data_IF_917578007291
#
_entry.id   IF_917578007291
#
_cell.length_a   1.000
_cell.length_b   1.000
_cell.length_c   1.000
_cell.angle_alpha   90.00
_cell.angle_beta   90.00
_cell.angle_gamma   90.00
#
_symmetry.space_group_name_H-M   'P 1'
#
loop_
_entity.id
_entity.type
_entity.pdbx_description
1 polymer ?
#
# COMPACT_ATOMS: atom_id res chain seq x y z
N UNK A 1 0.97 -50.11 -39.10
CA UNK A 1 1.99 -48.88 -38.39
C UNK A 1 1.01 -47.61 -38.61
N UNK A 2 0.33 -47.18 -37.03
CA UNK A 2 -0.16 -46.10 -36.92
C UNK A 2 -0.98 -45.94 -35.35
N UNK A 3 -0.34 -46.47 -34.41
CA UNK A 3 -0.70 -46.07 -32.92
C UNK A 3 0.18 -46.08 -31.81
N UNK A 4 1.78 -45.13 -32.83
CA UNK A 4 2.88 -44.46 -31.99
C UNK A 4 2.71 -42.81 -32.16
N UNK A 5 1.61 -42.21 -32.86
CA UNK A 5 2.02 -40.84 -33.45
C UNK A 5 0.59 -40.02 -32.24
N UNK A 6 -0.03 -40.96 -31.54
CA UNK A 6 -1.26 -39.81 -30.21
C UNK A 6 -0.88 -40.00 -29.36
N UNK A 7 0.14 -40.63 -28.82
CA UNK A 7 0.93 -40.42 -27.44
C UNK A 7 1.75 -39.46 -27.02
N UNK A 8 2.17 -39.16 -28.68
CA UNK A 8 3.45 -38.23 -28.26
C UNK A 8 2.57 -36.43 -28.21
N UNK A 9 1.41 -36.32 -29.16
CA UNK A 9 0.71 -35.39 -28.52
C UNK A 9 -0.56 -35.11 -27.23
N UNK A 10 -0.58 -35.95 -26.83
CA UNK A 10 -0.97 -35.81 -25.33
C UNK A 10 0.34 -35.06 -24.31
N UNK A 11 1.35 -35.54 -24.34
CA UNK A 11 2.48 -35.70 -23.49
C UNK A 11 3.08 -33.96 -23.41
N UNK A 12 2.74 -33.45 -24.82
CA UNK A 12 2.96 -31.52 -25.25
C UNK A 12 2.12 -30.98 -24.91
N UNK A 13 0.82 -31.17 -24.46
CA UNK A 13 0.06 -30.64 -23.73
C UNK A 13 -0.15 -30.49 -22.66
N UNK A 14 0.17 -31.56 -21.75
CA UNK A 14 -0.29 -31.44 -20.62
C UNK A 14 0.68 -30.74 -19.69
N UNK A 15 2.29 -31.00 -20.42
CA UNK A 15 4.00 -30.43 -20.16
C UNK A 15 3.36 -28.65 -20.35
N UNK A 16 3.13 -27.86 -21.58
CA UNK A 16 3.13 -26.80 -21.69
C UNK A 16 1.88 -26.09 -20.46
N UNK A 17 0.74 -27.05 -20.35
CA UNK A 17 -0.29 -26.62 -19.45
C UNK A 17 0.00 -26.52 -18.16
N UNK A 18 1.18 -27.46 -17.56
CA UNK A 18 1.79 -27.32 -16.16
C UNK A 18 2.78 -26.75 -16.29
N UNK A 19 3.48 -26.00 -17.05
CA UNK A 19 4.02 -24.78 -17.25
C UNK A 19 3.32 -23.77 -16.68
N UNK A 20 2.24 -23.28 -17.70
CA UNK A 20 0.84 -22.40 -17.37
C UNK A 20 0.71 -22.27 -16.16
N UNK A 21 0.39 -23.34 -15.49
CA UNK A 21 -0.06 -22.86 -13.74
C UNK A 21 1.04 -23.04 -12.73
N UNK A 22 2.80 -23.63 -13.18
CA UNK A 22 3.27 -22.84 -12.24
C UNK A 22 3.98 -21.61 -12.38
N UNK A 23 4.19 -21.27 -13.77
CA UNK A 23 4.39 -19.34 -13.97
C UNK A 23 3.37 -18.98 -13.11
N UNK A 24 1.82 -19.06 -13.60
CA UNK A 24 0.34 -18.25 -12.70
C UNK A 24 0.85 -18.53 -11.31
N UNK A 25 1.09 -19.92 -10.61
CA UNK A 25 1.32 -19.63 -8.90
C UNK A 25 2.79 -19.02 -8.88
N UNK A 26 3.50 -18.66 -9.35
CA UNK A 26 4.85 -18.60 -9.10
C UNK A 26 4.63 -16.98 -9.61
N UNK A 27 3.98 -16.34 -10.30
CA UNK A 27 3.92 -14.85 -10.22
C UNK A 27 2.75 -14.05 -8.96
N UNK A 28 1.85 -15.00 -8.64
CA UNK A 28 1.36 -14.50 -7.68
C UNK A 28 1.84 -14.36 -6.14
N UNK A 29 3.07 -14.57 -5.85
CA UNK A 29 3.06 -14.39 -4.13
C UNK A 29 3.54 -12.70 -3.97
N UNK A 30 3.65 -11.41 -4.98
CA UNK A 30 4.56 -10.52 -4.39
C UNK A 30 3.74 -8.75 -5.33
N UNK A 31 2.14 -9.11 -5.40
CA UNK A 31 1.17 -7.63 -5.39
C UNK A 31 1.39 -7.39 -3.97
N UNK A 32 1.98 -5.87 -3.94
CA UNK A 32 2.13 -5.43 -2.47
C UNK A 32 0.70 -5.03 -1.93
N UNK A 33 0.68 -5.43 -1.30
CA UNK A 33 -0.72 -5.28 -0.58
C UNK A 33 -0.63 -4.35 0.12
N UNK A 34 -1.13 -3.12 -0.24
CA UNK A 34 -1.53 -1.97 0.37
C UNK A 34 -2.50 -1.91 1.99
N UNK A 35 -1.41 -1.24 2.96
CA UNK A 35 -1.62 -2.11 3.89
C UNK A 35 -1.67 -0.64 4.73
N UNK A 36 -2.81 -0.48 5.74
CA UNK A 36 -3.12 0.85 6.69
C UNK A 36 -2.07 0.18 7.54
N UNK A 37 -1.14 1.37 8.37
CA UNK A 37 0.08 0.90 9.30
C UNK A 37 -0.48 1.54 10.58
N UNK A 38 -1.13 3.17 10.39
CA UNK A 38 -1.51 3.45 11.03
C UNK A 38 -2.96 4.68 11.18
N UNK A 39 -4.16 4.62 11.71
CA UNK A 39 -5.00 5.44 12.09
C UNK A 39 -5.14 6.77 12.91
N UNK A 40 -5.65 7.61 12.52
CA UNK A 40 -6.01 8.71 13.16
C UNK A 40 -7.44 9.43 13.33
N UNK A 41 -8.52 9.27 13.40
CA UNK A 41 -9.78 9.60 13.42
C UNK A 41 -10.27 11.54 14.33
N UNK A 42 -10.79 11.94 12.84
CA UNK A 42 -10.97 13.26 12.82
C UNK A 42 -12.28 12.74 14.36
N UNK A 43 -12.49 14.25 14.86
CA UNK A 43 -13.27 14.40 16.01
C UNK A 43 -15.17 13.98 16.02
N UNK A 44 -15.23 14.21 15.18
CA UNK A 44 -16.67 14.06 13.77
C UNK A 44 -16.78 12.85 13.43
N UNK A 45 -16.16 11.90 13.64
CA UNK A 45 -15.90 10.72 12.24
C UNK A 45 -16.12 10.60 11.04
N UNK A 46 -16.30 11.56 10.66
CA UNK A 46 -16.44 11.48 8.79
C UNK A 46 -15.01 11.74 8.27
N UNK A 47 -13.64 12.13 8.94
CA UNK A 47 -12.71 12.13 7.82
C UNK A 47 -11.71 10.87 8.82
N UNK A 48 -10.47 11.03 8.21
CA UNK A 48 -9.41 9.67 8.73
C UNK A 48 -8.28 10.58 7.92
N UNK A 49 -7.41 10.12 9.20
CA UNK A 49 -5.95 10.29 8.68
C UNK A 49 -5.02 8.81 8.45
N UNK A 50 -4.60 8.01 7.45
CA UNK A 50 -4.21 6.96 7.42
C UNK A 50 -3.04 7.16 6.84
N UNK A 51 -1.47 6.52 7.02
CA UNK A 51 -0.31 5.63 6.86
C UNK A 51 -0.78 4.73 5.99
N UNK A 52 -0.46 4.22 5.09
CA UNK A 52 -0.47 3.55 3.68
C UNK A 52 0.86 3.19 3.74
N UNK A 53 1.01 1.52 3.62
CA UNK A 53 2.15 1.08 3.17
C UNK A 53 1.73 1.05 1.57
N UNK A 54 2.33 1.30 1.14
CA UNK A 54 2.21 0.69 -0.71
C UNK A 54 3.45 -0.13 -0.80
N UNK A 55 4.02 -0.57 -0.17
CA UNK A 55 5.15 -1.62 -0.38
C UNK A 55 6.51 -1.20 -0.78
N UNK A 56 7.04 -2.10 -0.74
CA UNK A 56 8.79 -1.90 -1.75
C UNK A 56 8.82 -1.49 -3.09
N UNK A 57 9.30 -0.28 -2.77
CA UNK A 57 9.30 -0.02 -4.64
C UNK A 57 10.63 -1.05 -5.23
N UNK A 58 9.43 -1.61 -6.05
CA UNK A 58 9.76 -3.04 -7.35
C UNK A 58 11.19 -3.63 -7.10
N UNK A 59 12.09 -3.41 -5.87
CA UNK A 59 12.98 -4.24 -5.64
C UNK A 59 13.12 -5.13 -4.52
N UNK A 60 13.74 -6.17 -4.34
CA UNK A 60 13.65 -6.99 -3.07
C UNK A 60 14.66 -5.77 -1.99
N UNK A 61 14.33 -5.35 -1.00
CA UNK A 61 15.61 -4.00 -0.55
C UNK A 61 15.44 -3.06 -0.68
N UNK A 62 14.25 -2.57 -1.64
CA UNK A 62 13.68 -1.03 -1.61
C UNK A 62 13.06 -0.71 -0.42
N UNK A 63 13.52 1.03 -0.11
CA UNK A 63 12.96 1.68 0.74
C UNK A 63 11.19 1.58 0.50
N UNK A 64 10.66 1.30 1.55
CA UNK A 64 9.12 1.33 1.78
C UNK A 64 8.49 2.52 1.17
N UNK A 65 7.27 2.89 0.37
CA UNK A 65 6.87 3.98 0.12
C UNK A 65 5.69 3.78 0.89
N UNK A 66 5.72 5.40 1.72
CA UNK A 66 4.16 5.40 2.25
C UNK A 66 3.61 6.87 1.96
N UNK A 67 2.47 6.73 2.51
CA UNK A 67 1.24 7.74 1.78
C UNK A 67 0.55 7.88 3.29
N UNK A 68 0.13 9.13 3.31
CA UNK A 68 -0.82 9.81 4.13
C UNK A 68 -1.66 9.89 3.15
N UNK A 69 -2.91 8.98 3.60
CA UNK A 69 -4.22 9.53 3.23
C UNK A 69 -5.07 10.26 4.27
N UNK A 70 -6.11 11.00 3.18
CA UNK A 70 -6.66 11.74 4.35
C UNK A 70 -8.13 11.90 3.30
N UNK A 71 -9.48 11.36 4.40
CA UNK A 71 -10.63 11.46 3.45
C UNK A 71 -11.90 10.71 4.29
N UNK A 72 -12.70 10.29 3.56
CA UNK A 72 -14.00 9.36 4.39
C UNK A 72 -13.89 8.22 4.28
N UNK A 73 -12.80 7.28 3.80
CA UNK A 73 -13.14 6.11 3.43
C UNK A 73 -11.85 5.38 4.25
N UNK A 74 -11.87 5.04 5.22
CA UNK A 74 -11.30 4.47 6.17
C UNK A 74 -11.18 2.80 5.99
N UNK A 75 -11.17 2.27 5.79
CA UNK A 75 -11.44 0.55 5.11
C UNK A 75 -10.81 0.41 4.20
N UNK A 76 -11.17 1.36 3.20
CA UNK A 76 -10.37 0.85 1.42
C UNK A 76 -10.32 2.12 1.44
N UNK A 77 -8.98 3.05 1.37
CA UNK A 77 -8.58 4.53 0.69
C UNK A 77 -8.85 4.72 -0.41
N UNK A 78 -9.89 4.60 -1.21
CA UNK A 78 -10.52 4.78 -2.44
C UNK A 78 -10.20 6.26 -3.18
N UNK A 79 -11.18 7.51 -2.40
CA UNK A 79 -11.48 8.66 -2.63
C UNK A 79 -10.98 9.56 -1.16
N UNK A 80 -10.13 10.18 -1.99
CA UNK A 80 -9.31 11.22 -0.97
C UNK A 80 -8.03 11.98 -1.79
N UNK A 81 -7.20 12.79 -0.54
CA UNK A 81 -6.71 13.41 -0.74
C UNK A 81 -4.77 12.19 -0.17
N UNK A 82 -4.38 12.02 -0.96
CA UNK A 82 -2.88 11.46 -0.72
C UNK A 82 -1.64 12.46 -1.31
N UNK A 83 -0.84 12.43 0.48
CA UNK A 83 0.53 12.74 0.43
C UNK A 83 1.38 12.15 0.27
N UNK A 84 1.94 11.62 -0.82
CA UNK A 84 3.53 10.86 -0.69
C UNK A 84 4.75 11.60 0.87
N UNK A 85 4.45 10.44 1.37
CA UNK A 85 5.55 11.13 2.25
C UNK A 85 7.41 10.41 2.12
N UNK A 86 8.04 11.15 3.18
CA UNK A 86 9.23 11.16 2.76
C UNK A 86 10.17 9.26 2.20
N UNK A 87 10.85 9.12 1.52
CA UNK A 87 11.42 7.59 2.26
C UNK A 87 12.56 8.13 2.86
N UNK A 88 12.44 7.36 3.92
CA UNK A 88 13.08 7.27 5.28
C UNK A 88 13.89 6.08 5.21
N UNK A 89 15.17 6.35 5.10
CA UNK A 89 16.16 4.98 5.41
C UNK A 89 16.22 4.19 6.60
N UNK A 90 15.64 3.03 6.61
CA UNK A 90 15.82 1.79 7.37
C UNK A 90 16.95 2.39 8.92
N UNK A 91 17.40 3.12 8.93
CA UNK A 91 18.52 3.30 10.02
C UNK A 91 17.98 3.42 11.23
N UNK A 92 16.42 3.39 11.44
CA UNK A 92 15.91 3.32 12.71
C UNK A 92 15.35 2.10 12.37
N UNK A 93 15.08 1.02 11.90
CA UNK A 93 14.32 -0.23 11.50
C UNK A 93 12.52 0.35 11.58
N UNK A 94 12.52 0.81 10.92
CA UNK A 94 11.06 2.01 10.27
C UNK A 94 10.40 0.78 9.65
N UNK A 95 9.70 -0.42 10.96
CA UNK A 95 8.39 -0.88 10.67
C UNK A 95 7.17 -0.02 10.97
N UNK A 96 6.18 0.03 9.99
CA UNK A 96 5.20 0.03 10.28
C UNK A 96 4.39 0.85 11.23
N UNK A 97 4.61 0.53 12.29
CA UNK A 97 4.74 0.32 13.84
C UNK A 97 5.05 1.51 14.51
N UNK A 98 6.19 2.35 13.63
CA UNK A 98 6.23 3.51 14.15
C UNK A 98 5.98 4.35 14.13
N UNK A 99 4.94 4.59 12.86
CA UNK A 99 4.13 5.57 12.30
C UNK A 99 2.84 5.56 13.29
N UNK A 100 2.86 5.10 14.55
CA UNK A 100 1.59 4.85 15.20
C UNK A 100 2.17 5.62 16.15
N UNK A 101 3.40 6.43 16.56
CA UNK A 101 4.24 6.90 17.64
C UNK A 101 3.68 8.66 17.04
N UNK A 102 3.48 9.07 15.76
CA UNK A 102 3.29 10.12 15.35
C UNK A 102 1.60 10.97 15.83
N UNK A 103 1.28 11.95 16.12
CA UNK A 103 0.73 12.85 16.45
C UNK A 103 -0.09 13.40 15.50
N UNK A 104 -1.26 13.60 15.63
CA UNK A 104 -2.19 13.78 14.63
C UNK A 104 -3.53 15.28 15.60
N UNK A 105 -3.10 15.91 14.99
CA UNK A 105 -3.65 17.20 15.56
C UNK A 105 -5.35 17.90 14.11
N UNK A 106 -6.46 17.50 14.46
CA UNK A 106 -7.08 18.40 13.83
C UNK A 106 -7.78 19.67 14.43
N UNK A 107 -8.00 20.66 13.37
CA UNK A 107 -8.72 21.80 13.35
C UNK A 107 -9.10 22.02 12.34
N UNK A 108 -10.36 23.16 12.29
CA UNK A 108 -11.21 23.80 11.49
C UNK A 108 -10.16 24.20 10.19
N UNK A 109 -9.38 24.54 10.15
CA UNK A 109 -8.14 24.95 9.35
C UNK A 109 -7.48 23.69 8.25
N UNK A 110 -7.58 22.73 9.03
CA UNK A 110 -7.01 21.37 8.39
C UNK A 110 -6.69 20.15 9.39
N UNK A 111 -5.68 19.16 8.93
CA UNK A 111 -4.94 18.49 9.96
C UNK A 111 -3.69 18.93 9.90
N UNK A 112 -2.99 18.15 10.77
CA UNK A 112 -1.10 18.40 11.42
C UNK A 112 -1.04 16.99 12.20
N UNK A 113 0.24 16.78 11.18
CA UNK A 113 0.58 15.62 11.28
C UNK A 113 2.22 15.53 12.10
N UNK A 114 2.50 15.56 13.03
CA UNK A 114 3.79 15.48 13.73
C UNK A 114 4.48 13.93 13.51
N UNK A 115 5.45 13.97 12.22
CA UNK A 115 5.75 12.63 12.63
C UNK A 115 6.86 12.15 13.90
N UNK A 116 6.92 11.08 14.13
CA UNK A 116 7.71 9.91 15.16
C UNK A 116 9.34 11.12 15.16
N UNK A 117 9.85 11.89 14.15
CA UNK A 117 10.81 12.27 14.06
C UNK A 117 10.88 13.96 14.58
N UNK A 118 9.64 14.28 14.73
CA UNK A 118 9.68 15.56 15.35
C UNK A 118 9.26 16.59 13.89
N UNK A 119 9.09 15.84 12.78
CA UNK A 119 9.38 16.37 11.03
C UNK A 119 7.27 17.18 11.51
N UNK A 120 6.61 18.06 10.77
CA UNK A 120 5.46 18.48 10.83
C UNK A 120 4.78 18.24 9.35
N UNK A 121 3.74 17.90 9.17
CA UNK A 121 3.07 18.08 7.70
C UNK A 121 1.92 18.76 7.75
N UNK A 122 1.74 19.73 7.49
CA UNK A 122 0.09 20.30 7.78
C UNK A 122 -0.50 20.32 6.50
N UNK A 123 -2.04 19.78 6.17
CA UNK A 123 -2.51 19.90 4.84
C UNK A 123 -3.68 20.60 5.29
N UNK A 124 -4.36 21.26 4.52
CA UNK A 124 -5.34 22.41 4.86
C UNK A 124 -6.55 21.62 4.43
N UNK A 125 -7.75 21.71 5.17
CA UNK A 125 -9.32 21.03 5.16
C UNK A 125 -9.42 21.40 3.96
N UNK A 126 -9.70 22.16 2.80
CA UNK A 126 -10.21 22.39 1.45
C UNK A 126 -9.48 21.22 0.79
N UNK A 127 -7.94 20.60 0.70
CA UNK A 127 -7.17 19.77 -0.26
C UNK A 127 -8.03 18.42 0.01
N UNK A 128 -8.91 18.12 1.12
CA UNK A 128 -9.14 16.30 1.52
C UNK A 128 -11.07 16.64 1.82
N UNK A 129 -11.56 17.33 2.54
CA UNK A 129 -13.08 17.55 2.19
C UNK A 129 -13.38 17.82 0.80
N UNK A 130 -12.93 18.26 -0.07
CA UNK A 130 -13.57 18.59 -1.54
C UNK A 130 -13.54 17.12 -2.51
N UNK A 131 -12.40 16.57 -2.24
CA UNK A 131 -12.13 15.11 -3.10
C UNK A 131 -10.98 15.60 -4.29
N UNK A 132 -10.60 14.88 -4.90
CA UNK A 132 -9.82 14.92 -6.56
C UNK A 132 -9.13 13.74 -6.85
#
# INVERSE_FOLDING_TARGET
MRRRSEALLAAGGGFLAGLLVAWMFSAMPFAPKRQVVARWDAPGGAYHALIVDEGPARLPRSLHRWRLYLGHDAAEPSYGHYVSLPELPDLYGEDGAKWRESRVSWTPAGVRLTFWTGHELFVPAQAYEGGR
#
